data_IF_628514859720
#
_entry.id   IF_628514859720
#
_cell.length_a   1.000
_cell.length_b   1.000
_cell.length_c   1.000
_cell.angle_alpha   90.00
_cell.angle_beta   90.00
_cell.angle_gamma   90.00
#
_symmetry.space_group_name_H-M   'P 1'
#
loop_
_entity.id
_entity.type
_entity.pdbx_description
1 polymer ?
#
# COMPACT_ATOMS: atom_id res chain seq x y z
N UNK A 1 -53.71 11.17 29.12
CA UNK A 1 -52.43 11.07 29.64
C UNK A 1 -51.71 10.65 28.21
N UNK A 2 -50.77 11.56 27.88
CA UNK A 2 -49.56 11.59 26.90
C UNK A 2 -48.34 10.09 27.17
N UNK A 3 -48.76 9.73 25.56
CA UNK A 3 -47.80 8.35 25.26
C UNK A 3 -46.60 8.95 25.21
N UNK A 4 -45.25 9.33 25.27
CA UNK A 4 -44.18 9.35 25.06
C UNK A 4 -43.69 8.17 24.36
N UNK A 5 -43.30 7.93 22.96
CA UNK A 5 -42.42 7.05 22.45
C UNK A 5 -41.04 7.47 22.18
N UNK A 6 -40.27 6.47 23.50
CA UNK A 6 -38.55 6.85 23.30
C UNK A 6 -38.34 6.16 21.72
N UNK A 7 -37.60 7.14 20.88
CA UNK A 7 -37.31 6.48 19.34
C UNK A 7 -35.97 6.12 19.90
N UNK A 8 -35.16 4.77 19.33
CA UNK A 8 -34.07 4.23 20.40
C UNK A 8 -33.32 4.28 18.76
N UNK A 9 -32.08 5.23 18.91
CA UNK A 9 -30.76 5.54 18.26
C UNK A 9 -30.47 4.12 18.38
N UNK A 10 -29.89 3.29 17.23
CA UNK A 10 -29.11 2.60 17.21
C UNK A 10 -28.13 2.73 16.41
N UNK A 11 -26.52 3.23 16.75
CA UNK A 11 -25.86 4.08 16.34
C UNK A 11 -24.53 2.66 15.86
N UNK A 12 -24.90 2.40 14.80
CA UNK A 12 -24.71 1.03 13.72
C UNK A 12 -22.82 1.24 13.34
N UNK A 13 -22.00 0.99 14.49
CA UNK A 13 -20.30 0.91 14.04
C UNK A 13 -19.96 0.04 13.09
N UNK A 14 -19.77 0.59 11.93
CA UNK A 14 -19.22 -0.04 10.73
C UNK A 14 -17.97 -0.14 10.91
N UNK A 15 -17.45 -1.15 10.87
CA UNK A 15 -16.05 -1.57 10.94
C UNK A 15 -15.79 -1.53 9.75
N UNK A 16 -14.84 -0.52 9.06
CA UNK A 16 -14.35 -1.20 8.00
C UNK A 16 -13.07 -2.15 7.90
N UNK A 17 -14.02 -3.07 6.90
CA UNK A 17 -12.84 -4.05 6.44
C UNK A 17 -11.52 -3.26 6.47
N UNK A 18 -10.51 -3.80 6.52
CA UNK A 18 -9.20 -3.40 5.97
C UNK A 18 -9.32 -4.49 4.35
N UNK A 19 -9.36 -3.62 3.68
CA UNK A 19 -9.05 -3.74 2.17
C UNK A 19 -7.48 -3.87 1.38
N UNK A 20 -7.29 -4.79 0.76
CA UNK A 20 -6.16 -4.94 0.38
C UNK A 20 -5.71 -3.86 -0.62
N UNK A 21 -4.86 -3.11 -0.31
CA UNK A 21 -4.00 -1.77 -0.50
C UNK A 21 -2.86 -1.36 -1.90
N UNK A 22 -2.89 -1.19 -3.15
CA UNK A 22 -1.67 -1.66 -3.77
C UNK A 22 -1.49 -0.22 -3.86
N UNK A 23 0.40 0.24 -3.67
CA UNK A 23 0.91 1.07 -3.36
C UNK A 23 1.69 1.24 -4.80
N UNK A 24 1.75 2.34 -5.44
CA UNK A 24 2.65 2.41 -6.54
C UNK A 24 3.81 3.77 -6.30
N UNK A 25 4.80 3.53 -6.79
CA UNK A 25 5.58 4.64 -6.62
C UNK A 25 7.10 4.69 -7.50
N UNK A 26 7.88 5.69 -7.77
CA UNK A 26 9.24 5.27 -8.30
C UNK A 26 10.39 6.24 -7.13
N UNK A 27 11.26 5.27 -7.29
CA UNK A 27 12.69 5.12 -6.57
C UNK A 27 13.67 5.88 -7.46
N UNK A 28 14.69 6.71 -7.04
CA UNK A 28 15.93 7.06 -8.18
C UNK A 28 16.93 6.13 -6.84
N UNK A 29 17.69 5.44 -7.08
CA UNK A 29 18.67 4.48 -6.24
C UNK A 29 20.39 5.49 -7.14
N UNK A 30 21.14 6.40 -6.42
CA UNK A 30 21.84 6.56 -7.28
C UNK A 30 22.03 6.69 -8.97
N UNK A 31 22.31 6.44 -9.82
CA UNK A 31 22.07 6.01 -11.34
C UNK A 31 20.64 5.04 -12.06
N UNK A 32 20.28 4.66 -11.22
CA UNK A 32 19.23 3.69 -11.18
C UNK A 32 17.61 4.02 -10.65
N UNK A 33 16.16 3.02 -11.21
CA UNK A 33 15.10 3.24 -10.69
C UNK A 33 14.58 2.16 -10.41
N UNK A 34 13.79 2.47 -9.43
CA UNK A 34 13.01 1.05 -8.85
C UNK A 34 11.49 1.78 -9.40
N UNK A 35 10.87 0.95 -9.87
CA UNK A 35 9.30 1.62 -9.89
C UNK A 35 8.22 0.08 -9.42
N UNK A 36 7.97 0.73 -8.13
CA UNK A 36 7.46 -0.03 -7.30
C UNK A 36 5.63 -0.13 -7.47
N UNK A 37 5.04 -1.58 -7.40
CA UNK A 37 3.60 -1.41 -7.14
C UNK A 37 3.43 -2.61 -6.24
N UNK A 38 2.96 -2.59 -5.09
CA UNK A 38 3.66 -3.54 -3.67
C UNK A 38 2.17 -3.65 -3.26
N UNK A 39 1.34 -4.41 -3.70
CA UNK A 39 0.04 -4.71 -3.13
C UNK A 39 0.13 -5.64 -1.40
N UNK A 40 -0.74 -4.85 -0.25
CA UNK A 40 -1.05 -5.13 1.00
C UNK A 40 -2.42 -5.69 0.93
N UNK A 41 -2.47 -6.49 2.34
CA UNK A 41 -3.75 -6.67 3.04
C UNK A 41 -4.69 -6.02 3.42
N UNK A 42 -3.96 -4.42 3.08
CA UNK A 42 -4.76 -3.29 3.75
C UNK A 42 -4.08 -3.20 6.04
N UNK A 43 -3.40 -3.68 6.05
CA UNK A 43 -2.73 -3.73 7.46
C UNK A 43 -1.83 -1.99 7.50
N UNK A 44 -2.29 -1.44 8.51
CA UNK A 44 -1.63 -0.24 8.84
C UNK A 44 -0.70 -0.39 9.94
N UNK A 45 0.01 0.50 10.04
CA UNK A 45 1.23 0.20 10.89
C UNK A 45 2.68 -0.93 10.73
N UNK A 46 3.42 -0.90 11.45
CA UNK A 46 4.48 -1.98 10.98
C UNK A 46 4.00 -3.20 10.20
N UNK A 47 4.62 -3.80 9.19
CA UNK A 47 4.27 -5.05 8.32
C UNK A 47 5.22 -6.16 8.42
N UNK A 48 4.61 -7.32 8.48
CA UNK A 48 5.43 -8.20 8.40
C UNK A 48 5.28 -9.29 6.73
N UNK A 49 5.75 -9.91 6.79
CA UNK A 49 5.95 -10.81 5.15
C UNK A 49 4.49 -11.08 4.64
N UNK A 50 3.44 -11.70 5.83
CA UNK A 50 2.73 -11.96 5.57
C UNK A 50 1.12 -10.85 5.33
N UNK A 51 1.60 -9.73 5.28
CA UNK A 51 1.15 -8.54 4.89
C UNK A 51 1.07 -8.23 3.71
N UNK A 52 2.40 -8.80 3.26
CA UNK A 52 2.55 -8.41 1.48
C UNK A 52 2.40 -9.44 0.87
N UNK A 53 1.13 -9.34 0.02
CA UNK A 53 0.50 -10.13 -0.55
C UNK A 53 1.07 -10.41 -2.09
N UNK A 54 1.39 -9.10 -2.80
CA UNK A 54 2.13 -9.35 -4.13
C UNK A 54 2.45 -7.64 -4.52
N UNK A 55 3.59 -8.01 -5.41
CA UNK A 55 4.29 -7.23 -6.14
C UNK A 55 4.55 -7.34 -7.37
N UNK A 56 5.06 -5.91 -8.37
CA UNK A 56 5.82 -6.00 -9.45
C UNK A 56 6.57 -4.35 -9.20
N UNK A 57 7.79 -5.47 -8.78
CA UNK A 57 8.77 -4.19 -9.00
C UNK A 57 9.89 -4.21 -10.33
N UNK A 58 10.01 -3.06 -11.25
CA UNK A 58 10.56 -2.77 -12.17
C UNK A 58 12.05 -2.18 -11.40
N UNK A 59 13.14 -2.58 -11.41
CA UNK A 59 14.67 -2.20 -11.40
C UNK A 59 14.86 -1.75 -12.73
N UNK A 60 16.03 -0.90 -12.87
CA UNK A 60 16.75 0.07 -14.35
C UNK A 60 17.77 0.59 -13.71
N UNK A 61 18.94 0.21 -14.63
CA UNK A 61 20.00 0.69 -14.08
C UNK A 61 20.99 1.06 -15.68
N UNK A 62 22.15 0.84 -15.51
CA UNK A 62 22.95 0.78 -16.71
C UNK A 62 22.92 -0.23 -17.28
N UNK A 63 22.51 -1.35 -16.64
CA UNK A 63 23.35 -2.59 -17.59
C UNK A 63 22.06 -3.15 -17.99
N UNK A 64 20.73 -2.47 -17.53
CA UNK A 64 19.28 -2.78 -18.30
C UNK A 64 18.16 -2.33 -17.26
N UNK A 65 16.87 -3.72 -17.70
CA UNK A 65 15.80 -3.20 -16.55
C UNK A 65 15.49 -4.85 -16.28
N UNK A 66 14.75 -5.24 -15.57
CA UNK A 66 14.22 -6.41 -14.51
C UNK A 66 12.75 -6.05 -13.59
N UNK A 67 12.28 -7.09 -13.88
CA UNK A 67 11.12 -7.00 -13.23
C UNK A 67 10.71 -8.11 -12.03
N UNK A 68 10.94 -7.67 -10.98
CA UNK A 68 10.37 -8.72 -10.17
C UNK A 68 8.57 -9.04 -9.93
N UNK A 69 8.58 -9.77 -10.11
CA UNK A 69 7.21 -10.59 -9.73
C UNK A 69 7.05 -11.32 -8.77
N UNK A 70 6.13 -10.93 -8.11
CA UNK A 70 5.29 -11.58 -6.99
C UNK A 70 4.26 -12.62 -6.61
N UNK A 71 3.71 -13.31 -5.96
CA UNK A 71 3.05 -14.56 -5.93
C UNK A 71 2.08 -14.47 -7.10
N UNK A 72 0.91 -13.27 -7.33
CA UNK A 72 0.24 -12.91 -7.54
C UNK A 72 0.38 -12.63 -9.42
N UNK A 73 1.43 -12.19 -9.36
CA UNK A 73 1.78 -11.30 -10.86
C UNK A 73 3.16 -11.92 -11.89
N UNK A 74 3.03 -13.39 -11.35
CA UNK A 74 4.14 -14.36 -11.90
C UNK A 74 5.25 -15.06 -11.29
N UNK A 75 5.53 -14.21 -10.43
CA UNK A 75 6.09 -14.91 -9.32
C UNK A 75 7.73 -15.97 -9.55
N UNK A 76 8.50 -14.73 -9.96
CA UNK A 76 9.67 -15.07 -10.61
C UNK A 76 10.57 -14.46 -9.46
N UNK A 77 9.95 -13.84 -8.44
CA UNK A 77 10.98 -13.54 -7.40
C UNK A 77 10.53 -14.02 -6.08
N UNK A 78 11.48 -13.67 -5.09
CA UNK A 78 10.88 -13.91 -3.50
C UNK A 78 11.19 -12.83 -2.11
N UNK A 79 10.17 -12.63 -1.50
CA UNK A 79 10.43 -11.05 -0.37
C UNK A 79 11.05 -11.87 0.95
N UNK A 80 12.67 -10.99 1.25
CA UNK A 80 12.57 -11.12 2.61
C UNK A 80 12.40 -10.15 3.26
N UNK A 81 11.66 -9.90 4.40
CA UNK A 81 11.65 -9.14 4.98
C UNK A 81 11.79 -9.38 6.33
N UNK A 82 12.60 -8.56 6.91
CA UNK A 82 12.84 -8.60 8.47
C UNK A 82 12.64 -7.20 9.13
N UNK A 83 12.67 -7.43 10.72
CA UNK A 83 12.68 -6.35 11.55
C UNK A 83 11.54 -5.06 11.84
N UNK A 84 11.33 -3.98 11.95
CA UNK A 84 9.90 -3.03 11.88
C UNK A 84 9.94 -2.31 11.09
N UNK A 85 10.97 -2.01 10.34
CA UNK A 85 11.35 -0.71 9.10
C UNK A 85 10.39 -0.44 8.27
N UNK A 86 9.60 -1.66 7.61
CA UNK A 86 8.17 -1.18 6.87
C UNK A 86 7.02 -1.40 7.62
N UNK A 87 6.35 -0.33 6.56
CA UNK A 87 5.35 0.07 7.48
C UNK A 87 4.24 1.22 6.63
N UNK A 88 2.86 0.75 6.80
CA UNK A 88 2.07 1.20 6.26
C UNK A 88 1.23 2.37 7.02
N UNK A 89 0.57 3.57 6.33
CA UNK A 89 -0.92 3.92 6.55
C UNK A 89 -1.90 4.21 5.27
N UNK A 90 -2.98 4.82 5.90
CA UNK A 90 -4.28 4.47 5.00
C UNK A 90 -3.79 5.06 3.54
N UNK A 91 -1.92 5.77 3.39
CA UNK A 91 -2.12 6.81 2.00
C UNK A 91 -0.78 5.98 1.64
N UNK A 92 0.31 5.96 2.52
CA UNK A 92 1.68 5.84 2.02
C UNK A 92 2.05 4.13 2.70
N UNK A 93 3.00 3.48 1.62
CA UNK A 93 4.08 2.67 2.43
C UNK A 93 5.65 3.31 2.83
N UNK A 94 5.82 2.87 3.80
CA UNK A 94 7.25 3.87 4.32
C UNK A 94 7.96 3.06 4.62
N UNK A 95 9.41 3.09 4.79
CA UNK A 95 10.60 2.63 5.38
C UNK A 95 11.47 3.28 6.00
N UNK A 96 11.64 2.99 7.44
CA UNK A 96 12.12 3.76 8.16
C UNK A 96 13.64 3.50 8.70
N UNK A 97 14.80 3.94 7.81
CA UNK A 97 16.33 3.61 8.15
C UNK A 97 16.41 3.93 9.61
N UNK A 98 15.85 4.21 10.60
CA UNK A 98 16.56 4.29 11.82
C UNK A 98 16.26 3.21 12.23
N UNK A 99 15.71 2.22 11.82
CA UNK A 99 14.70 0.75 12.44
C UNK A 99 15.56 -0.28 12.43
N UNK A 100 15.42 -1.40 13.13
CA UNK A 100 16.09 -2.46 12.74
C UNK A 100 15.36 -3.26 11.66
N UNK A 101 15.79 -4.06 10.25
CA UNK A 101 15.72 -5.08 9.95
C UNK A 101 15.75 -4.52 8.30
N UNK A 102 14.78 -5.10 7.15
CA UNK A 102 15.04 -4.71 5.71
C UNK A 102 13.82 -5.17 4.64
N UNK A 103 13.83 -4.98 3.83
CA UNK A 103 12.97 -5.70 2.49
C UNK A 103 13.35 -5.72 1.64
N UNK A 104 14.18 -6.98 1.12
CA UNK A 104 14.60 -7.32 -0.03
C UNK A 104 13.32 -8.34 -1.48
N UNK A 105 13.28 -7.81 -2.27
CA UNK A 105 12.57 -8.79 -3.17
C UNK A 105 13.74 -9.37 -4.26
N UNK A 106 13.94 -9.98 -4.44
CA UNK A 106 14.79 -10.85 -5.74
C UNK A 106 14.83 -12.18 -6.10
N UNK A 107 14.99 -12.34 -6.91
CA UNK A 107 14.82 -13.25 -8.73
C UNK A 107 16.05 -13.80 -8.22
N UNK A 108 15.65 -15.52 -8.79
CA UNK A 108 14.72 -16.35 -8.73
C UNK A 108 14.14 -16.34 -7.44
N UNK A 109 14.97 -16.05 -6.11
CA UNK A 109 14.96 -16.54 -4.94
C UNK A 109 15.38 -15.49 -3.87
N UNK A 110 15.24 -15.37 -2.40
CA UNK A 110 16.05 -14.87 -2.06
C UNK A 110 17.53 -15.37 -1.17
N UNK A 111 17.93 -14.87 -1.40
CA UNK A 111 20.07 -15.47 -1.46
C UNK A 111 20.59 -15.74 -2.51
N UNK A 112 19.69 -16.02 -3.44
CA UNK A 112 20.28 -15.95 -4.79
C UNK A 112 21.11 -15.29 -5.41
N UNK A 113 21.74 -13.97 -5.45
CA UNK A 113 22.34 -13.25 -5.94
C UNK A 113 21.80 -12.59 -7.49
N UNK A 114 20.69 -12.80 -7.50
CA UNK A 114 20.36 -12.13 -8.90
C UNK A 114 19.51 -10.88 -8.62
N UNK A 115 18.63 -10.57 -9.75
CA UNK A 115 18.61 -9.49 -9.55
C UNK A 115 17.89 -8.83 -8.21
N UNK A 116 17.66 -8.06 -7.75
CA UNK A 116 17.15 -7.39 -7.02
C UNK A 116 16.67 -5.44 -6.57
N UNK A 117 15.47 -5.60 -5.36
CA UNK A 117 15.68 -4.03 -5.02
C UNK A 117 15.63 -4.60 -3.20
N UNK A 118 16.16 -3.74 -2.60
CA UNK A 118 16.60 -3.73 -1.27
C UNK A 118 16.17 -2.48 -0.47
N UNK A 119 15.38 -1.98 0.32
CA UNK A 119 16.00 -1.00 1.39
C UNK A 119 16.66 -2.00 3.18
N UNK A 120 17.37 -1.43 3.46
CA UNK A 120 18.23 -1.87 4.58
C UNK A 120 18.12 -0.68 5.67
N UNK A 121 18.40 -0.99 7.29
CA UNK A 121 19.06 -0.20 7.89
C UNK A 121 19.84 -1.06 8.76
N UNK A 122 20.34 -2.00 8.48
CA UNK A 122 21.66 -2.71 8.45
C UNK A 122 22.40 -3.04 7.49
N UNK A 123 23.82 -3.69 7.26
CA UNK A 123 24.40 -4.41 6.64
C UNK A 123 23.62 -5.75 6.28
N UNK A 124 22.69 -6.17 4.82
CA UNK A 124 22.16 -7.34 4.98
C UNK A 124 21.34 -7.72 2.99
N UNK A 125 21.47 -6.78 3.00
CA UNK A 125 20.63 -7.08 1.60
C UNK A 125 22.02 -7.04 0.67
N UNK A 126 23.29 -6.87 0.93
CA UNK A 126 24.62 -6.74 0.40
C UNK A 126 25.61 -6.09 0.81
N UNK A 127 26.75 -7.32 0.98
CA UNK A 127 27.49 -7.00 2.02
C UNK A 127 29.19 -7.11 1.07
N UNK A 128 29.20 -6.91 -0.08
CA UNK A 128 29.66 -6.74 -1.43
C UNK A 128 30.16 -4.96 -1.06
N UNK A 129 31.28 -4.38 -1.00
CA UNK A 129 31.76 -3.18 -1.43
C UNK A 129 31.60 -2.32 -0.21
N UNK A 130 31.52 -2.67 1.01
CA UNK A 130 32.28 -2.05 2.46
C UNK A 130 30.96 -0.76 2.70
N UNK A 131 29.87 -0.63 2.46
CA UNK A 131 28.75 0.33 2.72
C UNK A 131 28.58 -0.10 4.01
N UNK A 132 28.48 0.10 5.24
CA UNK A 132 28.12 -0.60 6.17
C UNK A 132 26.70 -0.18 6.97
N UNK A 133 25.81 -0.12 7.04
CA UNK A 133 24.45 0.80 7.51
C UNK A 133 23.25 1.06 6.74
N UNK A 134 22.34 1.99 6.63
CA UNK A 134 21.21 2.12 6.14
C UNK A 134 20.85 2.44 4.61
N UNK A 135 20.49 1.78 3.74
CA UNK A 135 20.70 2.37 2.32
C UNK A 135 19.71 1.45 1.82
N UNK A 136 18.82 2.17 0.47
CA UNK A 136 18.57 1.99 -0.66
C UNK A 136 19.62 0.99 -1.55
N UNK A 137 19.12 -0.39 -2.51
CA UNK A 137 20.24 -0.48 -3.04
C UNK A 137 19.03 -1.59 -4.24
N UNK A 138 19.78 -1.32 -5.67
CA UNK A 138 19.22 -2.33 -6.73
C UNK A 138 20.12 -2.44 -7.57
N UNK A 139 19.38 -3.96 -8.61
CA UNK A 139 20.39 -4.10 -9.76
C UNK A 139 19.70 -4.92 -10.70
N UNK A 140 19.52 -4.98 -11.62
CA UNK A 140 19.12 -5.46 -13.23
C UNK A 140 19.59 -6.82 -13.50
N UNK A 141 20.72 -7.20 -12.87
CA UNK A 141 21.45 -8.27 -13.33
C UNK A 141 21.63 -9.17 -12.01
N UNK A 142 22.18 -10.53 -12.46
CA UNK A 142 22.61 -10.76 -11.07
C UNK A 142 24.05 -9.97 -10.53
N UNK A 143 23.50 -10.08 -9.37
CA UNK A 143 24.31 -9.21 -8.62
C UNK A 143 26.29 -10.20 -8.08
N UNK A 144 26.77 -10.34 -8.53
CA UNK A 144 28.53 -10.95 -8.12
C UNK A 144 29.07 -10.44 -7.88
N UNK A 145 29.31 -8.56 -8.43
CA UNK A 145 30.09 -8.18 -7.32
C UNK A 145 30.30 -6.52 -7.21
N UNK A 146 30.52 -6.26 -6.10
CA UNK A 146 29.90 -4.76 -5.56
C UNK A 146 30.00 -3.37 -6.81
N UNK A 147 30.36 -3.62 -7.86
CA UNK A 147 30.79 -2.67 -8.68
C UNK A 147 29.35 -1.88 -9.48
N UNK A 148 28.31 -2.98 -9.50
CA UNK A 148 27.43 -3.07 -10.43
C UNK A 148 25.81 -3.11 -10.27
N UNK A 149 25.95 -2.59 -8.68
CA UNK A 149 25.17 -1.96 -8.09
C UNK A 149 24.45 -0.53 -8.01
N UNK A 150 23.31 -0.13 -8.41
CA UNK A 150 22.90 1.33 -7.60
C UNK A 150 22.38 1.40 -6.00
N UNK A 151 23.52 2.40 -5.85
CA UNK A 151 23.37 2.29 -4.32
C UNK A 151 23.32 3.33 -3.60
N UNK A 152 22.81 3.84 -2.69
CA UNK A 152 22.18 5.23 -2.07
C UNK A 152 21.99 5.19 -1.00
N UNK A 153 22.68 5.72 -0.10
CA UNK A 153 22.72 5.90 1.86
C UNK A 153 21.24 6.82 1.57
N UNK A 154 20.63 6.44 2.76
CA UNK A 154 19.35 6.99 3.20
C UNK A 154 19.58 7.07 4.74
N UNK A 155 18.59 7.72 5.76
CA UNK A 155 18.60 8.09 7.02
C UNK A 155 16.92 8.68 7.09
N UNK A 156 16.26 8.24 8.20
CA UNK A 156 15.40 8.76 8.89
C UNK A 156 13.58 7.93 7.80
N UNK A 157 12.83 8.21 7.82
CA UNK A 157 11.56 8.13 7.56
C UNK A 157 11.70 7.95 6.31
N UNK A 158 11.19 6.93 5.15
CA UNK A 158 10.80 7.59 3.47
C UNK A 158 10.00 6.83 2.74
N UNK A 159 9.13 7.28 2.54
CA UNK A 159 7.85 6.64 1.77
C UNK A 159 8.25 6.57 0.22
N UNK A 160 7.97 4.74 0.16
CA UNK A 160 8.25 4.42 -0.84
C UNK A 160 7.29 4.24 -2.01
N UNK A 161 6.25 4.10 -1.74
CA UNK A 161 5.42 4.33 -2.20
C UNK A 161 3.57 4.93 -1.68
N UNK A 162 2.92 5.44 -2.49
CA UNK A 162 1.65 6.15 -2.10
C UNK A 162 0.28 5.24 -2.73
N UNK A 163 -0.82 5.15 -2.19
CA UNK A 163 -2.00 4.23 -2.43
C UNK A 163 -2.26 4.85 -3.88
N UNK A 164 -2.46 4.03 -4.97
CA UNK A 164 -2.61 4.65 -6.04
C UNK A 164 -4.71 4.86 -5.94
N UNK A 165 -5.03 6.31 -5.85
CA UNK A 165 -5.66 6.41 -5.27
C UNK A 165 -7.09 5.98 -5.72
N UNK A 166 -7.28 5.58 -4.53
CA UNK A 166 -8.66 5.12 -4.87
C UNK A 166 -10.24 5.74 -5.31
N UNK A 167 -10.31 5.96 -6.67
CA UNK A 167 -11.74 6.78 -7.02
C UNK A 167 -12.49 5.74 -6.01
N UNK A 168 -13.67 6.99 -5.32
CA UNK A 168 -14.30 5.77 -4.40
C UNK A 168 -15.24 5.16 -5.36
N UNK A 169 -14.97 3.75 -4.93
CA UNK A 169 -15.46 3.23 -5.71
C UNK A 169 -16.84 3.29 -6.08
N UNK A 170 -17.34 2.63 -7.12
CA UNK A 170 -18.69 2.52 -8.04
C UNK A 170 -20.06 2.23 -6.53
N UNK A 171 -19.52 1.24 -5.75
CA UNK A 171 -20.31 1.10 -5.02
C UNK A 171 -20.69 1.99 -4.01
N UNK A 172 -19.16 2.84 -3.46
CA UNK A 172 -19.64 4.42 -2.67
C UNK A 172 -20.69 5.33 -3.51
N UNK A 173 -20.83 5.57 -4.53
CA UNK A 173 -21.32 6.41 -5.11
C UNK A 173 -22.61 5.33 -5.33
N UNK A 174 -23.12 4.39 -5.54
CA UNK A 174 -24.30 3.82 -5.58
C UNK A 174 -24.77 3.29 -4.27
N UNK A 175 -23.98 3.45 -2.77
CA UNK A 175 -24.66 3.77 -1.58
C UNK A 175 -25.07 4.77 -1.44
N UNK A 176 -24.42 6.17 -1.52
CA UNK A 176 -24.96 7.50 -1.53
C UNK A 176 -25.94 7.80 -1.98
N UNK A 177 -26.37 7.23 -3.49
CA UNK A 177 -27.22 7.16 -4.51
C UNK A 177 -28.49 6.95 -4.17
N UNK A 178 -28.36 5.19 -3.47
CA UNK A 178 -30.00 4.78 -2.68
C UNK A 178 -30.33 5.51 -1.59
N UNK A 179 -28.84 5.65 -0.65
CA UNK A 179 -29.17 6.51 0.56
C UNK A 179 -30.59 7.80 0.18
N UNK A 180 -29.64 8.90 -1.08
CA UNK A 180 -30.58 9.69 -1.10
C UNK A 180 -31.77 9.48 -2.01
N UNK A 181 -31.39 8.61 -2.55
CA UNK A 181 -32.86 7.96 -3.41
C UNK A 181 -33.70 7.27 -2.62
N UNK A 182 -33.58 6.78 -1.35
CA UNK A 182 -34.75 6.05 -0.60
C UNK A 182 -35.45 7.93 0.69
N UNK A 183 -34.50 8.17 1.07
CA UNK A 183 -34.80 9.73 1.96
C UNK A 183 -35.52 10.68 0.92
N UNK A 184 -35.08 10.64 -0.38
CA UNK A 184 -36.27 11.74 -1.65
C UNK A 184 -37.45 10.76 -2.05
N UNK A 185 -37.47 9.73 -1.56
CA UNK A 185 -38.66 9.07 -2.21
C UNK A 185 -39.49 8.97 -1.01
N UNK A 186 -38.92 8.44 0.55
CA UNK A 186 -39.59 8.91 1.57
C UNK A 186 -40.58 10.50 1.70
N UNK A 187 -39.59 10.91 1.23
CA UNK A 187 -40.60 12.44 1.08
C UNK A 187 -41.19 12.63 0.16
N UNK A 188 -41.07 12.09 -1.35
CA UNK A 188 -42.25 12.41 -1.96
C UNK A 188 -43.51 11.59 -2.00
N UNK A 189 -43.66 10.61 -1.11
CA UNK A 189 -44.75 9.31 -0.75
C UNK A 189 -45.91 10.20 0.16
N UNK A 190 -44.84 11.30 0.83
CA UNK A 190 -46.29 11.92 1.64
C UNK A 190 -47.46 12.09 1.00
N UNK A 191 -48.31 11.81 1.37
CA UNK A 191 -49.64 12.32 0.70
C UNK A 191 -50.61 13.67 0.92
N UNK A 192 -50.50 14.22 -0.51
CA UNK A 192 -51.35 15.58 -0.73
C UNK A 192 -51.94 15.49 0.76
N UNK A 193 -52.09 16.49 1.68
CA UNK A 193 -53.00 17.06 2.61
C UNK A 193 -54.27 17.90 1.88
N UNK A 194 -54.90 17.44 2.09
CA UNK A 194 -56.40 17.76 1.62
C UNK A 194 -57.00 18.88 2.59
N UNK A 195 -56.53 20.12 2.07
CA UNK A 195 -56.64 21.46 2.60
C UNK A 195 -58.00 21.63 2.60
N UNK A 196 -59.16 21.45 3.32
CA UNK A 196 -60.44 22.47 3.29
C UNK A 196 -60.22 23.78 3.61
N UNK A 197 -60.74 24.60 3.04
CA UNK A 197 -60.72 25.78 3.41
C UNK A 197 -62.38 26.51 3.16
N UNK A 198 -62.70 26.49 4.53
CA UNK A 198 -64.26 27.34 4.89
C UNK A 198 -64.18 28.94 4.89
N UNK A 199 -65.21 29.42 4.00
CA UNK A 199 -65.11 30.74 4.08
C UNK A 199 -66.53 31.59 4.37
N UNK A 200 -66.39 32.30 5.45
CA UNK A 200 -67.57 32.83 6.14
C UNK A 200 -68.60 33.98 5.14
#
# INVERSE_FOLDING_TARGET
MKKLLLASTAAFVMATSANAATFVGSRTVAGGTADLSITTDGTVGTLGSANILDWTITVTDSFGSFTLFGPLSGGNSGLLLTGSGLSATATDLLYDFGSNGLALFQSPGTGSGGPFYCVQSSSNCFDSGGFLGPAEALSSIACCDAGDQERMAIRGSVVLASVRNAVPEPGTWAMMIAGFGLVGGAMRRRRKVNVKVSYA
#
